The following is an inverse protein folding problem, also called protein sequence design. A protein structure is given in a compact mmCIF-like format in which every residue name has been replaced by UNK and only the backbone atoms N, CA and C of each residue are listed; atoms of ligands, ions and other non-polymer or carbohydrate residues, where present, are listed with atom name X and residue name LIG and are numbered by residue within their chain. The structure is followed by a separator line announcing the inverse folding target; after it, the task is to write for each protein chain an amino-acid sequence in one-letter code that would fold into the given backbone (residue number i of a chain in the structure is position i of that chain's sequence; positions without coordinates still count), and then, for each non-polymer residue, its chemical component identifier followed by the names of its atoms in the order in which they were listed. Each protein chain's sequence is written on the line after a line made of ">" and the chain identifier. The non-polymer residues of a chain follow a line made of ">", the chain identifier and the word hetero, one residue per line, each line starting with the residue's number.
data_IF_761694398578
#
_entry.id   IF_761694398578
#
_cell.length_a   1.000
_cell.length_b   1.000
_cell.length_c   1.000
_cell.angle_alpha   90.00
_cell.angle_beta   90.00
_cell.angle_gamma   90.00
#
_symmetry.space_group_name_H-M   'P 1'
#
loop_
_entity.id
_entity.type
_entity.pdbx_description
1 polymer ?
#
# COMPACT_ATOMS: atom_id res chain seq x y z
N UNK A 1 8.66 -35.83 -64.74
CA UNK A 1 7.01 -35.34 -64.90
C UNK A 1 6.54 -36.88 -64.45
N UNK A 2 5.67 -36.65 -62.86
CA UNK A 2 4.86 -35.77 -62.22
C UNK A 2 4.97 -36.36 -60.82
N UNK A 3 5.25 -34.88 -59.76
CA UNK A 3 5.03 -35.85 -59.04
C UNK A 3 3.83 -34.83 -57.94
N UNK A 4 2.38 -36.01 -57.67
CA UNK A 4 1.73 -35.43 -56.94
C UNK A 4 0.87 -36.22 -56.01
N UNK A 5 1.78 -36.04 -54.78
CA UNK A 5 1.28 -37.04 -53.37
C UNK A 5 0.08 -35.90 -53.09
N UNK A 6 -1.55 -36.69 -53.03
CA UNK A 6 -2.54 -36.12 -52.51
C UNK A 6 -2.51 -36.34 -50.80
N UNK A 7 -1.94 -35.67 -50.26
CA UNK A 7 -1.91 -35.67 -48.81
C UNK A 7 -3.17 -34.48 -48.60
N UNK A 8 -4.13 -34.83 -48.39
CA UNK A 8 -5.79 -34.31 -47.92
C UNK A 8 -5.21 -34.30 -46.21
N UNK A 9 -4.31 -33.41 -45.86
CA UNK A 9 -4.36 -33.15 -44.30
C UNK A 9 -5.44 -32.36 -43.73
N UNK A 10 -6.39 -33.26 -43.37
CA UNK A 10 -7.54 -32.71 -42.40
C UNK A 10 -6.83 -31.26 -41.59
N UNK A 11 -7.63 -30.16 -41.75
CA UNK A 11 -7.26 -28.62 -41.04
C UNK A 11 -8.78 -28.68 -40.11
N UNK A 12 -8.60 -29.30 -38.95
CA UNK A 12 -9.77 -28.47 -38.40
C UNK A 12 -9.50 -27.57 -37.60
N UNK A 13 -10.16 -26.57 -38.31
CA UNK A 13 -10.15 -25.04 -37.16
C UNK A 13 -11.15 -25.32 -36.31
N UNK A 14 -10.08 -25.79 -34.86
CA UNK A 14 -10.94 -25.21 -33.67
C UNK A 14 -11.08 -23.72 -33.77
N UNK A 15 -12.24 -23.36 -33.63
CA UNK A 15 -12.91 -21.67 -33.36
C UNK A 15 -11.88 -22.11 -31.84
N UNK A 16 -11.39 -20.94 -31.28
CA UNK A 16 -10.83 -20.43 -30.06
C UNK A 16 -12.17 -19.75 -29.81
N UNK A 17 -12.63 -20.02 -28.49
CA UNK A 17 -13.33 -19.64 -27.86
C UNK A 17 -12.54 -18.77 -27.10
N UNK A 18 -12.85 -17.39 -27.28
CA UNK A 18 -12.36 -16.31 -26.65
C UNK A 18 -12.90 -16.30 -25.43
N UNK A 19 -12.86 -17.17 -24.39
CA UNK A 19 -13.27 -16.61 -23.20
C UNK A 19 -12.71 -14.96 -22.52
N UNK A 20 -13.89 -14.45 -22.74
CA UNK A 20 -13.65 -13.17 -21.88
C UNK A 20 -13.28 -13.51 -20.58
N UNK A 21 -12.10 -13.23 -20.47
CA UNK A 21 -11.72 -13.10 -18.88
C UNK A 21 -11.76 -11.96 -18.26
N UNK A 22 -13.17 -12.29 -17.61
CA UNK A 22 -13.51 -11.70 -16.29
C UNK A 22 -12.21 -10.52 -15.59
N UNK A 23 -11.76 -9.37 -15.91
CA UNK A 23 -10.55 -8.78 -15.15
C UNK A 23 -11.50 -8.75 -14.05
N UNK A 24 -10.60 -9.57 -13.04
CA UNK A 24 -11.39 -8.87 -11.65
C UNK A 24 -11.18 -7.52 -11.03
N UNK A 25 -12.30 -7.27 -10.53
CA UNK A 25 -12.20 -5.76 -9.85
C UNK A 25 -10.86 -5.69 -9.25
N UNK A 26 -10.06 -4.37 -9.43
CA UNK A 26 -9.20 -3.79 -8.50
C UNK A 26 -9.61 -3.57 -7.43
N UNK A 27 -8.98 -3.92 -6.17
CA UNK A 27 -9.39 -3.88 -5.25
C UNK A 27 -9.72 -2.08 -4.53
N UNK A 28 -10.50 -1.38 -4.46
CA UNK A 28 -10.81 -0.05 -4.14
C UNK A 28 -11.19 0.40 -4.86
N UNK A 29 -11.42 2.07 -4.24
CA UNK A 29 -12.11 3.14 -5.45
C UNK A 29 -10.79 3.66 -6.28
N UNK A 30 -11.24 4.09 -7.44
CA UNK A 30 -10.18 4.52 -8.56
C UNK A 30 -9.34 5.71 -7.81
N UNK A 31 -10.05 6.49 -7.47
CA UNK A 31 -8.91 7.58 -6.58
C UNK A 31 -8.26 7.34 -5.80
N UNK A 32 -7.95 5.93 -4.88
CA UNK A 32 -7.20 5.37 -3.87
C UNK A 32 -5.36 5.69 -4.73
N UNK A 33 -4.44 6.21 -3.66
CA UNK A 33 -3.21 5.78 -4.43
C UNK A 33 -3.18 4.15 -4.70
N UNK A 34 -3.09 3.41 -4.26
CA UNK A 34 -3.38 2.07 -4.17
C UNK A 34 -3.77 1.24 -5.00
N UNK A 35 -5.23 2.05 -5.09
CA UNK A 35 -5.68 0.76 -6.53
C UNK A 35 -5.52 1.24 -7.84
N UNK A 36 -4.43 2.69 -7.75
CA UNK A 36 -4.42 3.00 -8.83
C UNK A 36 -2.45 2.50 -9.19
N UNK A 37 -1.82 2.35 -8.51
CA UNK A 37 -0.81 1.28 -8.40
C UNK A 37 -1.22 -0.01 -8.79
N UNK A 38 -1.98 -0.93 -8.04
CA UNK A 38 -2.85 -1.87 -8.46
C UNK A 38 -2.59 -1.96 -9.55
N UNK A 39 -3.73 -0.81 -10.50
CA UNK A 39 -4.06 -1.19 -11.84
C UNK A 39 -2.92 -1.29 -12.64
N UNK A 40 -1.86 -0.33 -12.12
CA UNK A 40 -0.50 0.00 -13.02
C UNK A 40 0.48 -1.36 -12.98
N UNK A 41 0.52 -1.94 -12.43
CA UNK A 41 1.06 -3.25 -11.89
C UNK A 41 0.25 -4.53 -12.55
N UNK A 42 -0.94 -4.16 -12.46
CA UNK A 42 -1.47 -5.67 -13.67
C UNK A 42 -1.28 -5.08 -15.03
N UNK A 43 -1.20 -3.85 -15.38
CA UNK A 43 -0.88 -3.63 -16.69
C UNK A 43 0.31 -3.74 -17.26
N UNK A 44 1.10 -3.61 -16.66
CA UNK A 44 2.64 -3.81 -17.00
C UNK A 44 3.11 -5.76 -17.03
N UNK A 45 1.73 -6.46 -15.96
CA UNK A 45 1.96 -8.34 -16.15
C UNK A 45 1.01 -8.21 -17.26
N UNK A 46 0.07 -7.89 -17.83
CA UNK A 46 -0.94 -8.10 -19.08
C UNK A 46 0.11 -7.86 -20.40
N UNK A 47 1.16 -7.04 -20.27
CA UNK A 47 2.02 -6.53 -20.94
C UNK A 47 3.37 -7.54 -20.94
N UNK A 48 3.22 -8.23 -20.24
CA UNK A 48 4.36 -9.66 -19.85
C UNK A 48 5.51 -9.30 -19.03
N UNK A 49 5.43 -8.26 -18.25
CA UNK A 49 6.07 -8.35 -17.07
C UNK A 49 6.14 -9.35 -16.05
N UNK A 50 7.41 -10.18 -15.27
CA UNK A 50 7.10 -10.44 -14.32
C UNK A 50 5.83 -9.69 -13.07
N UNK A 51 5.24 -10.41 -12.53
CA UNK A 51 4.91 -9.65 -10.83
C UNK A 51 6.11 -8.89 -10.41
N UNK A 52 7.27 -9.47 -10.19
CA UNK A 52 8.05 -8.79 -9.08
C UNK A 52 8.93 -7.77 -9.49
N UNK A 53 9.00 -7.75 -11.26
CA UNK A 53 9.38 -6.48 -11.57
C UNK A 53 8.44 -5.36 -11.99
N UNK A 54 7.13 -5.69 -12.20
CA UNK A 54 5.97 -5.05 -12.30
C UNK A 54 5.65 -3.91 -11.27
N UNK A 55 5.67 -5.14 -10.12
CA UNK A 55 5.68 -3.96 -8.64
C UNK A 55 6.72 -3.50 -8.66
N UNK A 56 7.93 -3.85 -8.45
CA UNK A 56 8.94 -3.19 -8.21
C UNK A 56 9.45 -1.79 -9.10
N UNK A 57 9.18 -2.07 -10.70
CA UNK A 57 8.76 -0.69 -11.62
C UNK A 57 7.50 0.26 -11.28
N UNK A 58 7.04 0.28 -11.06
CA UNK A 58 5.31 0.71 -10.79
C UNK A 58 5.64 1.88 -8.69
N UNK A 59 6.45 0.64 -8.32
CA UNK A 59 6.83 1.83 -7.32
C UNK A 59 7.78 2.56 -7.39
N UNK A 60 8.76 2.59 -8.37
CA UNK A 60 10.03 3.29 -8.47
C UNK A 60 9.22 4.40 -9.37
N UNK A 61 8.39 4.03 -10.36
CA UNK A 61 7.79 5.46 -11.10
C UNK A 61 6.60 6.19 -10.16
N UNK A 62 6.12 5.80 -9.29
CA UNK A 62 5.17 6.28 -7.79
C UNK A 62 5.77 6.88 -6.95
N UNK A 63 7.42 6.81 -7.01
CA UNK A 63 7.87 7.99 -6.10
C UNK A 63 9.08 8.80 -7.13
N UNK A 64 8.66 8.96 -8.47
CA UNK A 64 9.39 9.76 -8.95
C UNK A 64 8.88 11.31 -8.91
N UNK A 65 10.14 12.31 -8.56
CA UNK A 65 9.35 13.66 -8.19
C UNK A 65 8.19 14.07 -8.73
N UNK A 66 7.58 14.02 -10.30
CA UNK A 66 6.75 14.64 -10.79
C UNK A 66 6.19 13.48 -11.13
N UNK A 67 5.40 12.44 -10.91
CA UNK A 67 4.36 11.49 -10.53
C UNK A 67 3.87 11.88 -9.67
N UNK A 68 2.03 11.31 -10.13
CA UNK A 68 1.17 12.37 -9.13
C UNK A 68 -0.07 10.83 -8.83
N UNK A 69 0.78 10.02 -8.65
CA UNK A 69 0.17 8.46 -8.30
C UNK A 69 -0.26 8.74 -6.61
N UNK A 70 0.82 9.23 -5.87
CA UNK A 70 1.07 9.10 -4.63
C UNK A 70 1.15 10.80 -4.44
N UNK A 71 0.52 11.20 -2.80
CA UNK A 71 0.89 12.65 -2.57
C UNK A 71 2.39 12.42 -1.81
N UNK A 72 2.77 13.51 -1.33
CA UNK A 72 4.00 13.42 -0.96
C UNK A 72 4.59 12.73 0.32
N UNK A 73 3.33 12.86 1.31
CA UNK A 73 3.76 12.04 2.60
C UNK A 73 3.47 10.52 2.35
N UNK A 74 2.64 10.04 1.29
CA UNK A 74 2.91 8.40 0.68
C UNK A 74 3.68 8.28 0.10
N UNK A 75 4.60 8.92 -0.76
CA UNK A 75 5.50 8.69 -1.08
C UNK A 75 6.95 8.57 0.08
N UNK A 76 6.64 9.47 0.91
CA UNK A 76 7.74 9.29 1.93
C UNK A 76 7.63 7.82 2.77
N UNK A 77 5.84 7.57 2.94
CA UNK A 77 5.56 6.20 3.16
C UNK A 77 6.33 5.23 2.79
N UNK A 78 5.62 5.24 1.40
CA UNK A 78 6.20 3.87 0.29
C UNK A 78 8.05 3.92 0.48
N UNK A 79 8.60 5.54 0.29
CA UNK A 79 9.85 4.87 0.38
C UNK A 79 10.95 4.90 1.54
N UNK A 80 10.47 4.87 2.40
CA UNK A 80 10.69 4.78 3.60
C UNK A 80 11.32 2.87 3.47
N UNK A 81 10.22 2.40 3.24
CA UNK A 81 10.28 0.74 3.36
C UNK A 81 9.78 0.36 1.74
N UNK A 82 10.54 0.55 1.15
CA UNK A 82 9.90 -0.04 -0.46
C UNK A 82 9.89 -1.38 -0.37
N UNK A 83 10.49 -2.49 0.17
CA UNK A 83 10.32 -3.88 0.47
C UNK A 83 9.22 -4.02 1.08
N UNK A 84 8.64 -3.72 2.05
CA UNK A 84 7.21 -3.57 2.60
C UNK A 84 6.34 -3.05 1.67
N UNK A 85 6.67 -2.27 1.20
CA UNK A 85 5.47 -1.54 0.02
C UNK A 85 5.23 -2.66 -0.84
N UNK A 86 6.75 -3.50 -1.49
CA UNK A 86 6.53 -4.55 -2.60
C UNK A 86 5.29 -5.58 -2.43
N UNK A 87 5.75 -6.25 -0.91
CA UNK A 87 4.89 -6.68 -0.31
C UNK A 87 3.66 -6.52 -0.09
N UNK A 88 3.37 -5.76 0.24
CA UNK A 88 2.07 -5.04 0.25
C UNK A 88 1.24 -5.33 -1.29
N UNK A 89 1.67 -5.36 -2.34
CA UNK A 89 1.09 -5.18 -3.44
C UNK A 89 1.48 -6.40 -3.83
N UNK A 90 2.42 -7.06 -3.64
CA UNK A 90 2.26 -8.71 -3.72
C UNK A 90 1.27 -9.62 -2.93
N UNK A 91 0.67 -8.91 -1.76
CA UNK A 91 -0.27 -9.81 -1.22
C UNK A 91 -1.76 -9.14 -1.63
N UNK A 92 -1.53 -7.38 -2.01
CA UNK A 92 -2.99 -7.25 -2.73
C UNK A 92 -3.08 -8.16 -3.86
N UNK A 93 -2.23 -7.83 -5.00
CA UNK A 93 -2.71 -9.29 -6.15
C UNK A 93 -3.10 -10.26 -5.67
N UNK A 94 -2.14 -11.36 -4.43
CA UNK A 94 -3.18 -12.36 -4.24
C UNK A 94 -4.39 -12.56 -3.53
N UNK A 95 -4.48 -11.57 -2.73
CA UNK A 95 -5.61 -11.58 -1.68
C UNK A 95 -6.95 -10.87 -2.94
N UNK A 96 -6.27 -9.58 -3.48
CA UNK A 96 -7.63 -8.67 -3.30
C UNK A 96 -8.31 -7.85 -2.47
N UNK A 97 -7.65 -8.06 -1.32
CA UNK A 97 -8.45 -7.52 0.13
C UNK A 97 -7.54 -6.73 1.23
N UNK A 98 -7.28 -5.56 1.53
CA UNK A 98 -6.87 -5.35 1.78
C UNK A 98 -6.76 -5.01 3.55
N UNK A 99 -7.95 -5.95 3.76
CA UNK A 99 -8.03 -7.02 5.50
C UNK A 99 -6.64 -7.99 5.58
N UNK A 100 -6.77 -8.49 4.12
CA UNK A 100 -5.77 -9.67 4.35
C UNK A 100 -4.24 -9.21 4.37
N UNK A 101 -3.88 -8.51 3.51
CA UNK A 101 -2.93 -8.10 2.64
C UNK A 101 -2.39 -7.35 4.30
N UNK A 102 -3.28 -6.30 5.26
CA UNK A 102 -2.60 -5.95 6.37
C UNK A 102 -2.39 -7.18 7.33
N UNK A 103 -3.23 -7.97 7.46
CA UNK A 103 -3.36 -9.08 8.42
C UNK A 103 -2.06 -9.69 8.20
N UNK A 104 -1.84 -10.26 6.65
CA UNK A 104 -0.53 -11.43 6.65
C UNK A 104 0.71 -10.66 6.67
N UNK A 105 0.87 -9.20 6.46
CA UNK A 105 2.15 -8.89 6.41
C UNK A 105 2.48 -8.15 7.78
N UNK A 106 0.93 -7.91 8.74
CA UNK A 106 1.41 -7.50 10.20
C UNK A 106 1.96 -9.15 10.67
N UNK A 107 1.74 -10.15 10.71
CA UNK A 107 1.72 -11.34 11.06
C UNK A 107 3.68 -11.96 10.71
N UNK A 108 3.60 -11.69 9.89
CA UNK A 108 5.00 -11.62 8.76
C UNK A 108 5.77 -10.93 9.66
N UNK A 109 5.37 -9.53 9.66
CA UNK A 109 6.54 -8.40 10.30
C UNK A 109 5.74 -7.76 11.53
N UNK A 110 5.93 -8.39 12.69
CA UNK A 110 5.59 -8.23 13.99
C UNK A 110 5.77 -6.63 14.38
N UNK A 111 7.11 -6.64 14.17
CA UNK A 111 8.11 -5.29 14.71
C UNK A 111 7.81 -4.05 13.56
N UNK A 112 6.83 -4.20 12.69
CA UNK A 112 6.94 -3.29 11.41
C UNK A 112 4.89 -2.94 11.13
N UNK A 113 4.29 -3.86 11.88
CA UNK A 113 2.90 -3.29 12.07
C UNK A 113 2.44 -1.89 11.90
N UNK A 114 3.24 -0.93 12.62
CA UNK A 114 2.88 0.12 12.48
C UNK A 114 2.95 1.12 11.20
N UNK A 115 4.21 0.68 10.65
CA UNK A 115 4.40 0.57 9.36
C UNK A 115 3.31 0.38 8.19
N UNK A 116 3.04 -0.81 8.34
CA UNK A 116 2.10 -1.48 7.68
C UNK A 116 0.96 -0.97 7.90
N UNK A 117 -0.12 -0.28 8.75
CA UNK A 117 -0.85 0.20 8.87
C UNK A 117 -1.02 1.48 8.56
N UNK A 118 0.61 2.58 8.26
CA UNK A 118 0.92 3.46 8.18
C UNK A 118 0.17 3.66 6.42
N UNK A 119 1.33 2.50 6.10
CA UNK A 119 1.12 2.36 4.64
C UNK A 119 -0.37 2.04 3.89
N UNK A 120 -0.87 1.12 4.54
CA UNK A 120 -2.34 0.76 3.99
C UNK A 120 -3.91 1.98 4.13
N UNK A 121 -3.10 3.17 4.84
CA UNK A 121 -3.86 4.23 5.08
C UNK A 121 -3.33 5.07 4.29
N UNK A 122 -2.23 5.11 4.03
CA UNK A 122 -1.86 6.11 2.90
C UNK A 122 -2.18 6.11 1.88
N UNK A 123 -1.83 4.23 1.69
CA UNK A 123 -2.24 3.91 0.04
C UNK A 123 -3.98 3.74 -0.20
N UNK A 124 -4.94 3.65 0.84
CA UNK A 124 -6.17 3.42 0.77
C UNK A 124 -7.21 4.21 1.77
N UNK A 125 -6.87 5.95 1.73
CA UNK A 125 -7.66 6.26 3.03
C UNK A 125 -9.18 6.46 2.94
N UNK A 126 -9.79 6.14 2.11
CA UNK A 126 -11.45 5.77 1.65
C UNK A 126 -11.69 4.25 3.03
N UNK A 127 -10.81 3.74 3.06
CA UNK A 127 -10.79 2.26 3.84
C UNK A 127 -10.09 1.80 4.76
N UNK A 128 -9.71 3.45 5.80
CA UNK A 128 -8.60 3.18 6.84
C UNK A 128 -9.69 2.23 8.05
N UNK A 129 -10.60 2.65 8.00
CA UNK A 129 -11.13 0.94 9.17
C UNK A 129 -11.00 -0.29 8.50
N UNK A 130 -10.64 -0.86 7.23
CA UNK A 130 -10.07 -1.79 6.99
C UNK A 130 -8.33 -2.69 7.61
N UNK A 131 -7.74 -1.64 7.20
CA UNK A 131 -6.25 -1.26 7.85
C UNK A 131 -6.19 -1.44 9.44
N UNK A 132 -7.05 -0.82 9.80
CA UNK A 132 -7.32 -1.23 11.49
C UNK A 132 -7.95 -2.84 11.71
N UNK A 133 -8.62 -3.25 10.89
CA UNK A 133 -9.56 -5.09 11.52
C UNK A 133 -8.37 -5.10 11.21
N UNK A 134 -7.42 -5.62 9.88
CA UNK A 134 -6.87 -6.45 9.44
C UNK A 134 -5.48 -6.45 10.44
N UNK A 135 -4.70 -5.26 11.30
CA UNK A 135 -4.10 -5.02 12.13
C UNK A 135 -4.62 -5.54 13.63
N UNK A 136 -5.87 -5.99 13.79
CA UNK A 136 -6.29 -6.19 14.58
C UNK A 136 -6.61 -7.55 14.51
N UNK A 137 -7.10 -8.03 13.46
CA UNK A 137 -6.95 -9.30 12.84
C UNK A 137 -6.12 -10.14 13.13
N UNK A 138 -4.86 -9.75 12.75
CA UNK A 138 -3.13 -10.10 13.10
C UNK A 138 -3.06 -10.29 14.63
N UNK A 139 -3.77 -9.65 15.57
CA UNK A 139 -3.15 -9.60 16.42
C UNK A 139 -1.79 -9.61 17.41
N UNK A 140 -1.57 -8.74 16.75
CA UNK A 140 -0.03 -8.27 17.30
C UNK A 140 0.05 -7.03 17.97
N UNK A 141 -0.97 -6.02 17.31
CA UNK A 141 -1.06 -4.70 18.25
C UNK A 141 -2.43 -4.80 18.58
N UNK A 142 -3.11 -4.13 19.88
CA UNK A 142 -4.70 -4.04 20.04
C UNK A 142 -5.25 -2.95 19.20
N UNK A 143 -6.54 -3.35 19.41
CA UNK A 143 -7.38 -2.04 18.53
C UNK A 143 -7.40 -0.69 18.49
N UNK A 144 -6.92 -0.27 19.60
CA UNK A 144 -6.77 1.52 20.29
C UNK A 144 -5.87 1.31 19.78
N UNK A 145 -4.78 0.77 19.64
CA UNK A 145 -3.50 1.31 19.21
C UNK A 145 -3.45 0.90 17.88
N UNK A 146 -4.06 0.35 17.01
CA UNK A 146 -4.52 -0.09 15.38
C UNK A 146 -4.92 1.45 14.98
N UNK A 147 -6.06 1.88 16.00
CA UNK A 147 -7.00 2.99 15.61
C UNK A 147 -5.71 4.27 16.29
N UNK A 148 -5.25 4.60 16.75
CA UNK A 148 -4.30 5.60 16.98
C UNK A 148 -2.97 5.67 15.63
N UNK A 149 -2.35 4.59 15.52
CA UNK A 149 -1.55 4.42 14.23
C UNK A 149 -2.36 4.80 12.96
N UNK A 150 -3.31 4.74 12.73
CA UNK A 150 -4.36 4.92 11.18
C UNK A 150 -5.11 6.58 12.00
N UNK A 151 -5.11 7.15 12.92
CA UNK A 151 -5.01 8.46 12.71
C UNK A 151 -3.74 8.93 12.92
N UNK A 152 -3.04 8.97 13.35
CA UNK A 152 -1.53 9.47 12.82
C UNK A 152 -0.87 9.82 11.84
N UNK A 153 -1.44 8.35 10.77
CA UNK A 153 -1.29 8.46 9.51
C UNK A 153 -2.25 9.03 8.32
N UNK A 154 -3.21 9.84 9.07
CA UNK A 154 -3.96 10.38 8.50
C UNK A 154 -5.27 9.99 8.28
N UNK A 155 -6.29 8.65 8.26
CA UNK A 155 -6.77 8.41 8.45
C UNK A 155 -8.11 9.02 8.73
N UNK A 156 -9.62 9.52 8.12
CA UNK A 156 -10.35 10.89 8.69
C UNK A 156 -11.21 9.73 9.64
N UNK A 157 -11.36 10.11 10.58
CA UNK A 157 -12.08 9.60 12.40
C UNK A 157 -13.26 9.76 11.58
N UNK A 158 -14.08 10.02 10.79
CA UNK A 158 -15.90 10.44 10.49
C UNK A 158 -15.78 9.73 9.56
N UNK A 159 -15.03 8.20 9.08
CA UNK A 159 -15.09 6.81 8.69
C UNK A 159 -14.70 6.30 9.23
N UNK A 160 -13.88 6.25 10.32
CA UNK A 160 -14.07 4.99 11.30
C UNK A 160 -15.02 4.94 12.09
N UNK A 161 -15.46 3.54 12.09
CA UNK A 161 -16.92 3.28 13.13
C UNK A 161 -15.99 3.16 14.29
N UNK A 162 -16.60 3.53 15.54
CA UNK A 162 -16.31 3.18 16.69
C UNK A 162 -16.06 1.56 17.96
N UNK A 163 -16.21 0.59 16.89
CA UNK A 163 -16.09 -0.62 16.96
C UNK A 163 -14.57 -0.65 18.60
N UNK A 164 -13.87 0.27 18.14
CA UNK A 164 -12.58 0.13 19.20
C UNK A 164 -12.62 1.02 20.29
N UNK A 165 -13.80 1.53 20.51
CA UNK A 165 -14.21 2.12 21.85
C UNK A 165 -14.89 1.37 23.26
N UNK A 166 -14.61 0.02 23.09
CA UNK A 166 -14.71 -0.77 23.79
C UNK A 166 -13.91 -1.46 24.46
N UNK A 167 -12.92 -0.67 25.66
CA UNK A 167 -12.41 -1.33 26.56
C UNK A 167 -10.28 -1.65 26.47
N UNK A 168 -10.08 -0.53 26.90
CA UNK A 168 -8.39 -1.05 26.82
C UNK A 168 -7.86 0.89 27.51
N UNK A 169 -7.97 0.44 28.72
CA UNK A 169 -6.65 1.55 29.48
C UNK A 169 -5.39 2.42 28.28
N UNK A 170 -5.64 3.31 28.41
CA UNK A 170 -4.78 4.45 27.40
C UNK A 170 -3.34 4.64 28.30
N UNK A 171 -2.53 3.66 28.17
CA UNK A 171 -0.99 3.48 28.66
C UNK A 171 -0.27 4.45 27.45
N UNK A 172 -0.07 5.56 28.09
CA UNK A 172 0.41 6.63 27.24
C UNK A 172 1.61 6.58 26.71
N UNK A 173 2.20 6.43 25.43
CA UNK A 173 3.57 7.12 24.98
C UNK A 173 4.02 6.28 24.09
N UNK A 174 4.07 5.77 22.81
CA UNK A 174 5.03 5.88 22.10
C UNK A 174 5.14 6.91 21.25
N UNK A 175 6.51 7.58 21.25
CA UNK A 175 6.74 9.12 20.70
C UNK A 175 6.59 9.42 19.05
N UNK A 176 5.77 10.17 19.08
CA UNK A 176 5.47 10.12 17.58
C UNK A 176 6.71 10.71 16.38
N UNK A 177 6.91 9.34 15.59
CA UNK A 177 7.86 9.60 14.66
C UNK A 177 7.90 11.20 13.76
N UNK A 178 8.22 11.81 14.10
CA UNK A 178 8.87 12.84 12.91
C UNK A 178 7.82 13.72 12.33
N UNK A 179 6.97 14.69 12.71
CA UNK A 179 7.26 16.05 12.28
C UNK A 179 8.36 16.45 11.55
N UNK A 180 8.21 16.73 10.43
CA UNK A 180 9.44 17.29 9.67
C UNK A 180 10.53 18.19 10.66
N UNK A 181 11.12 18.01 11.44
CA UNK A 181 12.10 18.76 11.88
C UNK A 181 12.55 19.86 11.30
N UNK A 182 12.17 20.82 10.87
CA UNK A 182 12.36 22.06 10.40
C UNK A 182 13.45 22.98 11.40
N UNK A 183 14.53 22.51 11.25
CA UNK A 183 15.39 23.17 12.41
C UNK A 183 15.72 24.71 11.57
N UNK A 184 15.31 25.72 11.59
CA UNK A 184 15.21 27.18 10.81
C UNK A 184 15.95 27.79 12.59
N UNK A 185 17.62 27.57 12.34
CA UNK A 185 18.27 28.68 12.76
C UNK A 185 18.00 29.37 13.88
N UNK A 186 18.89 28.63 14.94
CA UNK A 186 19.26 29.84 16.13
C UNK A 186 20.13 30.53 15.25
N UNK A 187 20.19 32.08 15.21
CA UNK A 187 21.10 33.35 15.78
C UNK A 187 20.58 34.32 16.87
N UNK A 188 21.24 34.45 17.47
CA UNK A 188 22.62 34.66 17.94
C UNK A 188 22.78 36.15 18.34
N UNK A 189 22.63 36.18 20.02
CA UNK A 189 23.43 37.97 20.41
C UNK A 189 22.35 38.36 21.15
N UNK A 190 22.63 37.41 22.17
CA UNK A 190 22.86 38.66 23.36
C UNK A 190 23.33 38.21 24.80
N UNK A 191 24.11 37.82 24.39
CA UNK A 191 25.23 37.96 26.72
C UNK A 191 25.44 38.81 26.79
N UNK A 192 24.61 39.40 28.07
CA UNK A 192 25.61 39.53 29.14
C UNK A 192 26.69 41.00 29.13
N UNK A 193 26.09 42.35 29.48
CA UNK A 193 27.00 42.79 30.28
C UNK A 193 25.91 43.41 31.41
N UNK A 194 26.14 42.68 33.12
CA UNK A 194 25.58 42.92 34.05
C UNK A 194 27.12 44.12 34.32
N UNK A 195 26.67 45.71 35.15
CA UNK A 195 27.60 45.83 36.34
C UNK A 195 26.48 47.08 37.03
N UNK A 196 26.15 47.03 38.21
CA UNK A 196 26.24 47.51 39.41
C UNK A 196 25.09 48.74 39.55
#
# INVERSE_FOLDING_TARGET
>A
MLNRYFISCLLLILPFTLAAQEQLAVYGDDNQPGTRIHKQILGDMDAGASQNDAVSNTIDIALEKNATILSAEAKSTVALDKELSASFFQEMLLSNSLIDAVKVLSELNAGKVVQVVTLAVQLYPNFAQEAIDGATLAGVIPAQDALLVALQAGADPSTITEAAAAGGEVTTLIAPLGAGTGAGGTGGGDTTASTN
#
